data_IF_249269453203
#
_entry.id   IF_249269453203
#
_cell.length_a   1.000
_cell.length_b   1.000
_cell.length_c   1.000
_cell.angle_alpha   90.00
_cell.angle_beta   90.00
_cell.angle_gamma   90.00
#
_symmetry.space_group_name_H-M   'P 1'
#
loop_
_entity.id
_entity.type
_entity.pdbx_description
1 polymer ?
#
# COMPACT_ATOMS: atom_id res chain seq x y z
N UNK A 1 -31.34 12.79 -106.53
CA UNK A 1 -30.72 14.35 -105.99
C UNK A 1 -31.19 13.87 -104.65
N UNK A 2 -30.54 14.37 -103.98
CA UNK A 2 -30.39 14.80 -102.42
C UNK A 2 -30.26 13.39 -102.01
N UNK A 3 -29.41 13.06 -101.32
CA UNK A 3 -28.51 13.84 -100.47
C UNK A 3 -28.89 14.01 -98.82
N UNK A 4 -28.25 13.75 -97.86
CA UNK A 4 -27.78 14.09 -96.27
C UNK A 4 -27.71 12.56 -96.29
N UNK A 5 -26.33 12.96 -95.74
CA UNK A 5 -25.70 11.87 -94.55
C UNK A 5 -26.07 12.31 -93.17
N UNK A 6 -26.20 11.32 -92.01
CA UNK A 6 -26.19 11.79 -90.50
C UNK A 6 -24.79 11.20 -89.75
N UNK A 7 -24.69 12.56 -89.17
CA UNK A 7 -23.29 12.43 -88.29
C UNK A 7 -23.42 11.32 -87.28
N UNK A 8 -22.35 10.42 -87.34
CA UNK A 8 -22.21 9.40 -85.76
C UNK A 8 -21.50 10.36 -84.64
N UNK A 9 -22.29 10.44 -83.91
CA UNK A 9 -21.51 11.13 -82.66
C UNK A 9 -21.50 9.87 -81.81
N UNK A 10 -20.58 10.44 -81.63
CA UNK A 10 -19.36 8.92 -80.33
C UNK A 10 -19.58 9.97 -79.28
N UNK A 11 -20.80 9.19 -78.54
CA UNK A 11 -20.50 10.11 -76.95
C UNK A 11 -19.37 9.34 -76.04
N UNK A 12 -18.39 10.00 -76.27
CA UNK A 12 -17.25 9.71 -75.27
C UNK A 12 -17.66 9.54 -73.23
N UNK A 13 -18.47 8.20 -73.22
CA UNK A 13 -18.51 8.46 -72.07
C UNK A 13 -17.37 8.37 -70.52
N UNK A 14 -17.20 9.59 -70.14
CA UNK A 14 -16.59 10.10 -69.13
C UNK A 14 -17.34 9.01 -67.73
N UNK A 15 -17.19 7.67 -67.57
CA UNK A 15 -16.95 7.05 -66.48
C UNK A 15 -16.53 7.91 -65.15
N UNK A 16 -16.95 8.14 -64.25
CA UNK A 16 -17.05 9.25 -62.92
C UNK A 16 -15.48 8.08 -62.22
N UNK A 17 -14.60 8.12 -62.76
CA UNK A 17 -13.82 7.78 -61.02
C UNK A 17 -14.13 7.55 -60.11
N UNK A 18 -14.72 6.75 -59.72
CA UNK A 18 -14.98 6.18 -58.13
C UNK A 18 -14.16 6.61 -57.34
N UNK A 19 -13.99 7.33 -56.26
CA UNK A 19 -13.13 7.71 -55.58
C UNK A 19 -13.08 6.38 -54.86
N UNK A 20 -12.28 5.76 -54.92
CA UNK A 20 -11.85 4.21 -53.88
C UNK A 20 -11.38 5.41 -52.93
N UNK A 21 -12.33 5.03 -51.69
CA UNK A 21 -11.79 5.82 -49.79
C UNK A 21 -11.01 5.06 -49.58
N UNK A 22 -9.54 5.42 -49.40
CA UNK A 22 -9.01 4.39 -49.11
C UNK A 22 -9.31 4.09 -48.13
N UNK A 23 -9.28 2.27 -47.89
CA UNK A 23 -8.81 1.75 -46.59
C UNK A 23 -8.42 2.94 -45.74
N UNK A 24 -8.85 3.99 -44.57
CA UNK A 24 -7.21 3.72 -43.89
C UNK A 24 -6.84 2.78 -42.95
N UNK A 25 -5.53 2.29 -43.74
CA UNK A 25 -4.87 1.41 -43.39
C UNK A 25 -4.67 1.60 -41.63
N UNK A 26 -5.06 1.25 -40.61
CA UNK A 26 -5.33 1.25 -39.56
C UNK A 26 -3.59 1.34 -39.08
N UNK A 27 -3.32 1.78 -38.27
CA UNK A 27 -1.82 1.87 -37.89
C UNK A 27 -2.13 1.27 -36.46
N UNK A 28 -0.57 0.38 -36.31
CA UNK A 28 -0.42 0.03 -35.20
C UNK A 28 0.63 0.59 -33.97
N UNK A 29 -0.06 0.86 -32.69
CA UNK A 29 0.34 1.28 -31.99
C UNK A 29 1.38 0.63 -31.39
N UNK A 30 1.09 -0.18 -30.98
CA UNK A 30 2.31 -1.37 -30.37
C UNK A 30 1.46 -3.12 -30.51
N UNK A 31 2.56 -3.77 -30.29
CA UNK A 31 2.35 -5.25 -30.38
C UNK A 31 2.75 -6.06 -28.85
N UNK A 32 1.94 -6.52 -28.07
CA UNK A 32 1.95 -6.83 -27.10
C UNK A 32 1.73 -8.48 -26.73
N UNK A 33 2.78 -8.91 -26.69
CA UNK A 33 2.30 -10.81 -27.16
C UNK A 33 1.82 -11.40 -28.41
N UNK A 34 0.15 -11.69 -28.06
CA UNK A 34 -0.51 -12.33 -29.37
C UNK A 34 -1.53 -10.98 -29.68
N UNK A 35 -1.57 -9.80 -28.87
CA UNK A 35 -2.39 -8.81 -29.15
C UNK A 35 -1.85 -7.32 -29.39
N UNK A 36 -2.30 -6.67 -30.36
CA UNK A 36 -2.36 -5.49 -31.04
C UNK A 36 -2.80 -4.36 -30.73
N UNK A 37 -2.45 -3.35 -30.11
CA UNK A 37 -2.85 -1.78 -29.41
C UNK A 37 -3.19 -0.89 -30.90
N UNK A 38 -4.65 -0.71 -31.61
CA UNK A 38 -4.44 0.08 -32.76
C UNK A 38 -4.14 1.53 -32.60
N UNK A 39 -3.71 2.82 -32.98
CA UNK A 39 -3.72 4.15 -33.25
C UNK A 39 -4.58 4.73 -32.73
N UNK A 40 -5.75 4.00 -34.08
CA UNK A 40 -7.31 4.31 -33.32
C UNK A 40 -7.67 4.00 -32.61
N UNK A 41 -7.39 2.91 -31.57
CA UNK A 41 -8.18 3.13 -30.15
C UNK A 41 -7.49 4.06 -29.24
N UNK A 42 -5.82 4.16 -29.38
CA UNK A 42 -5.44 4.64 -28.32
C UNK A 42 -5.31 6.61 -28.42
N UNK A 43 -6.28 6.91 -29.45
CA UNK A 43 -6.73 8.23 -30.33
C UNK A 43 -8.08 8.20 -29.18
N UNK A 44 -9.19 7.18 -29.45
CA UNK A 44 -10.32 7.44 -28.81
C UNK A 44 -10.52 7.16 -27.31
N UNK A 45 -9.21 6.45 -27.06
CA UNK A 45 -8.95 6.92 -25.23
C UNK A 45 -8.37 8.13 -24.96
N UNK A 46 -7.53 8.58 -25.89
CA UNK A 46 -6.91 10.05 -25.26
C UNK A 46 -8.20 10.76 -25.86
N UNK A 47 -9.29 10.95 -26.40
CA UNK A 47 -9.93 11.34 -27.62
C UNK A 47 -10.29 13.14 -26.29
N UNK A 48 -10.65 13.11 -25.23
CA UNK A 48 -11.01 14.23 -24.25
C UNK A 48 -9.57 14.84 -23.88
N UNK A 49 -8.25 14.34 -23.69
CA UNK A 49 -6.89 15.02 -23.35
C UNK A 49 -6.43 15.60 -24.45
N UNK A 50 -6.66 14.90 -25.81
CA UNK A 50 -6.69 15.37 -26.82
C UNK A 50 -7.15 16.94 -27.07
N UNK A 51 -8.49 16.97 -27.11
CA UNK A 51 -9.42 18.12 -26.84
C UNK A 51 -8.79 19.42 -26.39
N UNK A 52 -8.40 18.62 -24.80
CA UNK A 52 -8.22 19.66 -24.00
C UNK A 52 -6.55 20.21 -24.30
N UNK A 53 -5.73 19.79 -24.85
CA UNK A 53 -4.79 19.72 -25.64
C UNK A 53 -4.71 21.01 -26.84
N UNK A 54 -5.49 20.69 -27.53
CA UNK A 54 -6.23 21.53 -28.10
C UNK A 54 -5.97 22.87 -28.09
N UNK A 55 -6.94 23.69 -26.88
CA UNK A 55 -6.58 25.04 -26.43
C UNK A 55 -5.35 25.57 -26.03
N UNK A 56 -4.19 25.14 -26.55
CA UNK A 56 -2.78 25.26 -26.31
C UNK A 56 -2.44 26.38 -27.75
N UNK A 57 -2.13 27.27 -26.91
CA UNK A 57 -1.95 28.79 -28.08
C UNK A 57 -0.48 28.70 -29.30
N UNK A 58 0.42 27.69 -28.91
CA UNK A 58 1.78 27.52 -29.63
C UNK A 58 1.24 26.10 -30.23
N UNK A 59 1.32 25.57 -31.31
CA UNK A 59 1.21 24.88 -32.36
C UNK A 59 2.74 24.03 -31.98
N UNK A 60 3.51 24.39 -31.80
CA UNK A 60 4.61 23.12 -31.19
C UNK A 60 4.36 22.64 -29.88
N UNK A 61 4.21 23.48 -28.95
CA UNK A 61 3.45 23.10 -27.62
C UNK A 61 2.90 22.12 -27.89
N UNK A 62 1.67 22.28 -28.41
CA UNK A 62 0.28 21.58 -28.51
C UNK A 62 0.95 20.00 -29.11
N UNK A 63 1.58 19.91 -30.58
CA UNK A 63 2.23 18.84 -31.15
C UNK A 63 2.95 18.08 -29.81
N UNK A 64 3.98 18.63 -29.32
CA UNK A 64 4.93 17.96 -28.08
C UNK A 64 3.50 17.33 -26.92
N UNK A 65 2.56 18.13 -26.47
CA UNK A 65 1.65 17.55 -25.65
C UNK A 65 0.58 16.69 -25.77
N UNK A 66 0.38 16.68 -27.51
CA UNK A 66 -0.38 15.65 -28.15
C UNK A 66 0.14 14.25 -28.11
N UNK A 67 1.66 14.12 -28.63
CA UNK A 67 2.62 12.89 -28.73
C UNK A 67 2.85 12.61 -27.18
N UNK A 68 2.62 13.51 -25.93
CA UNK A 68 2.86 12.92 -24.78
C UNK A 68 2.24 11.90 -24.32
N UNK A 69 0.45 12.95 -24.54
CA UNK A 69 -0.56 12.41 -24.33
C UNK A 69 -0.84 10.88 -24.80
N UNK A 70 -0.22 10.49 -25.95
CA UNK A 70 -0.70 9.23 -26.89
C UNK A 70 0.26 8.13 -26.64
N UNK A 71 1.23 8.79 -26.15
CA UNK A 71 2.35 7.73 -25.39
C UNK A 71 1.94 7.30 -24.24
N UNK A 72 1.86 8.32 -23.34
CA UNK A 72 1.39 7.80 -21.62
C UNK A 72 0.03 6.62 -21.42
N UNK A 73 -1.21 7.59 -23.01
CA UNK A 73 -1.80 6.36 -22.90
C UNK A 73 -1.90 4.85 -23.46
N UNK A 74 -1.00 5.16 -24.44
CA UNK A 74 -0.61 4.04 -24.97
C UNK A 74 0.10 2.76 -23.92
N UNK A 75 1.37 3.20 -23.21
CA UNK A 75 1.85 3.00 -21.99
C UNK A 75 0.42 2.40 -21.29
N UNK A 76 -0.28 3.25 -21.07
CA UNK A 76 -1.31 2.74 -19.88
C UNK A 76 -1.84 1.59 -20.19
N UNK A 77 -2.46 1.50 -21.66
CA UNK A 77 -3.17 0.33 -22.39
C UNK A 77 -2.47 -0.71 -22.25
N UNK A 78 -0.55 -1.15 -22.44
CA UNK A 78 -0.32 -1.93 -22.65
C UNK A 78 0.02 -2.76 -21.18
N UNK A 79 -0.28 -2.04 -20.52
CA UNK A 79 0.26 -2.77 -18.84
C UNK A 79 -1.15 -2.86 -18.62
N UNK A 80 -2.65 -2.12 -18.88
CA UNK A 80 -4.31 -2.83 -18.45
C UNK A 80 -4.46 -3.94 -19.91
N UNK A 81 -3.39 -4.41 -20.56
CA UNK A 81 -3.75 -5.37 -21.55
C UNK A 81 -2.70 -6.60 -20.90
N UNK A 82 -1.61 -6.62 -20.58
CA UNK A 82 -0.75 -7.48 -20.12
C UNK A 82 -1.97 -8.26 -18.59
N UNK A 83 -2.59 -7.03 -17.77
CA UNK A 83 -2.92 -7.83 -16.54
C UNK A 83 -4.27 -7.96 -17.62
N UNK A 84 -5.23 -8.41 -18.28
CA UNK A 84 -6.23 -8.82 -18.90
C UNK A 84 -5.86 -10.18 -18.92
N UNK A 85 -4.28 -10.38 -19.41
CA UNK A 85 -3.72 -11.52 -20.58
C UNK A 85 -3.51 -12.63 -19.16
N UNK A 86 -2.65 -12.06 -18.13
CA UNK A 86 -2.74 -12.56 -16.82
C UNK A 86 -3.85 -13.30 -16.26
N UNK A 87 -5.12 -11.96 -15.99
CA UNK A 87 -6.16 -12.36 -15.41
C UNK A 87 -6.54 -13.76 -16.54
N UNK A 88 -6.94 -13.57 -17.52
CA UNK A 88 -7.16 -14.50 -18.17
C UNK A 88 -6.21 -16.10 -18.29
N UNK A 89 -5.11 -16.30 -18.06
CA UNK A 89 -4.47 -17.44 -18.17
C UNK A 89 -4.49 -17.78 -16.33
N UNK A 90 -5.24 -17.04 -15.26
CA UNK A 90 -5.29 -17.53 -14.45
C UNK A 90 -7.15 -17.74 -14.56
N UNK A 91 -8.03 -17.99 -15.11
CA UNK A 91 -9.27 -18.24 -15.64
C UNK A 91 -9.83 -17.21 -14.68
N UNK A 92 -9.50 -15.89 -14.47
CA UNK A 92 -9.87 -15.10 -13.82
C UNK A 92 -10.59 -13.79 -14.61
N UNK A 93 -11.95 -13.46 -13.87
CA UNK A 93 -12.74 -12.82 -14.30
C UNK A 93 -13.48 -11.76 -13.62
N UNK A 94 -14.11 -10.57 -14.29
CA UNK A 94 -14.47 -9.41 -13.18
C UNK A 94 -16.48 -9.14 -13.85
N UNK A 95 -17.07 -9.33 -13.45
CA UNK A 95 -18.54 -8.89 -14.08
C UNK A 95 -19.09 -7.80 -13.79
N UNK A 96 -20.23 -6.85 -14.51
CA UNK A 96 -19.97 -5.82 -13.89
C UNK A 96 -20.99 -5.42 -12.84
N UNK A 97 -21.53 -6.52 -12.23
CA UNK A 97 -22.23 -5.73 -10.79
C UNK A 97 -20.87 -5.72 -9.88
N UNK A 98 -19.05 -6.63 -10.12
CA UNK A 98 -18.50 -6.51 -9.40
C UNK A 98 -18.08 -5.18 -9.82
N UNK A 99 -18.31 -4.17 -10.65
CA UNK A 99 -17.83 -2.73 -10.99
C UNK A 99 -18.93 -1.96 -10.48
N UNK A 100 -20.15 -1.95 -10.36
CA UNK A 100 -20.74 -1.23 -9.85
C UNK A 100 -20.89 -1.31 -8.52
N UNK A 101 -20.75 -2.64 -7.97
CA UNK A 101 -20.54 -2.68 -6.17
C UNK A 101 -18.93 -2.18 -5.55
N UNK A 102 -18.22 -2.20 -6.51
CA UNK A 102 -16.68 -1.21 -6.45
C UNK A 102 -17.03 0.03 -6.33
N UNK A 103 -17.51 0.62 -7.43
CA UNK A 103 -17.97 2.48 -7.83
C UNK A 103 -19.08 2.08 -6.10
N UNK A 104 -20.20 1.51 -5.92
CA UNK A 104 -20.90 2.18 -5.00
C UNK A 104 -20.04 2.04 -3.89
N UNK A 105 -19.51 1.47 -3.18
CA UNK A 105 -18.33 1.17 -1.78
C UNK A 105 -17.47 2.16 -2.44
N UNK A 106 -17.05 3.14 -3.34
CA UNK A 106 -16.27 4.41 -3.52
C UNK A 106 -16.88 5.64 -3.01
N UNK A 107 -18.26 5.52 -3.23
CA UNK A 107 -19.41 6.60 -3.08
C UNK A 107 -19.49 6.54 -1.69
N UNK A 108 -19.81 5.62 -1.40
CA UNK A 108 -20.05 5.43 0.63
C UNK A 108 -19.11 5.75 0.87
N UNK A 109 -17.61 5.36 1.02
CA UNK A 109 -16.68 6.03 1.35
C UNK A 109 -16.48 7.74 2.02
N UNK A 110 -16.57 8.16 0.61
CA UNK A 110 -16.51 9.57 -0.04
C UNK A 110 -17.36 10.10 0.39
N UNK A 111 -18.77 9.70 0.98
CA UNK A 111 -19.72 10.56 1.06
C UNK A 111 -20.48 11.03 -0.44
N UNK A 112 -20.02 10.76 -1.60
CA UNK A 112 -20.50 11.26 -2.83
C UNK A 112 -21.68 10.51 -3.23
N UNK A 113 -22.36 11.08 -3.91
CA UNK A 113 -23.41 10.93 -4.93
C UNK A 113 -23.09 10.45 -6.28
N UNK A 114 -23.53 10.23 -7.49
CA UNK A 114 -23.26 9.68 -8.48
C UNK A 114 -22.99 11.17 -9.03
N UNK A 115 -23.44 12.01 -8.71
CA UNK A 115 -23.34 13.47 -9.31
C UNK A 115 -21.73 14.02 -8.99
N UNK A 116 -21.53 14.04 -8.05
CA UNK A 116 -19.87 14.31 -7.43
C UNK A 116 -19.38 13.54 -7.98
N UNK A 117 -19.34 11.93 -8.02
CA UNK A 117 -17.94 11.57 -8.89
C UNK A 117 -18.04 11.85 -10.43
N UNK A 118 -19.19 11.63 -11.02
CA UNK A 118 -19.20 12.28 -12.58
C UNK A 118 -18.45 13.62 -12.67
N UNK A 119 -18.29 14.61 -12.01
CA UNK A 119 -18.07 15.67 -11.92
C UNK A 119 -16.51 15.53 -11.38
N UNK A 120 -15.93 14.44 -10.66
CA UNK A 120 -14.68 14.56 -10.01
C UNK A 120 -14.14 13.88 -11.11
N UNK A 121 -14.52 13.04 -11.69
CA UNK A 121 -13.77 12.06 -13.52
C UNK A 121 -13.81 13.14 -14.75
N UNK A 122 -14.92 13.98 -14.72
CA UNK A 122 -14.71 15.13 -15.69
C UNK A 122 -13.68 15.97 -15.70
N UNK A 123 -13.65 16.14 -14.31
CA UNK A 123 -12.36 17.53 -14.01
C UNK A 123 -10.96 16.73 -14.68
N UNK A 124 -10.91 15.66 -14.82
CA UNK A 124 -9.81 14.62 -15.35
C UNK A 124 -9.90 14.59 -16.84
N UNK A 125 -10.78 14.52 -17.10
CA UNK A 125 -10.84 14.42 -18.56
C UNK A 125 -11.57 12.62 -19.08
N UNK A 126 -11.97 12.19 -17.98
CA UNK A 126 -12.52 10.94 -17.91
C UNK A 126 -14.38 11.01 -18.00
N UNK A 127 -14.56 9.64 -19.10
CA UNK A 127 -15.93 9.35 -18.95
C UNK A 127 -16.24 8.70 -17.56
N UNK A 128 -17.78 8.32 -17.73
CA UNK A 128 -18.32 7.22 -16.58
C UNK A 128 -17.66 5.93 -17.30
N UNK A 129 -17.70 5.70 -18.09
CA UNK A 129 -17.07 4.71 -19.48
C UNK A 129 -15.43 3.84 -18.78
N UNK A 130 -14.61 5.23 -19.33
CA UNK A 130 -13.59 5.06 -18.93
C UNK A 130 -13.60 4.54 -17.33
N UNK A 131 -13.69 5.27 -16.45
CA UNK A 131 -14.21 4.67 -14.81
C UNK A 131 -14.76 3.24 -14.77
N UNK A 132 -15.29 2.95 -15.54
CA UNK A 132 -15.94 1.58 -15.13
C UNK A 132 -14.63 0.60 -15.67
N UNK A 133 -14.39 0.89 -16.81
CA UNK A 133 -13.02 0.01 -17.24
C UNK A 133 -11.94 0.03 -16.33
N UNK A 134 -11.67 1.30 -15.96
CA UNK A 134 -10.38 1.47 -15.11
C UNK A 134 -10.64 0.33 -13.33
N UNK A 135 -11.64 0.80 -12.95
CA UNK A 135 -12.25 0.37 -12.26
C UNK A 135 -11.97 -1.50 -11.87
N UNK A 136 -13.09 -1.67 -13.46
CA UNK A 136 -12.81 -3.01 -13.84
C UNK A 136 -11.00 -4.00 -13.82
N UNK A 137 -10.19 -3.26 -14.63
CA UNK A 137 -8.70 -3.44 -14.49
C UNK A 137 -8.13 -3.70 -13.13
N UNK A 138 -8.75 -2.50 -11.88
CA UNK A 138 -8.39 -2.48 -11.03
C UNK A 138 -8.73 -3.67 -9.88
N UNK A 139 -9.83 -4.22 -10.43
CA UNK A 139 -10.29 -4.96 -9.45
C UNK A 139 -9.52 -6.94 -10.43
N UNK A 140 -9.73 -6.69 -11.07
CA UNK A 140 -8.71 -7.80 -12.08
C UNK A 140 -7.45 -7.96 -11.11
N UNK A 141 -6.65 -7.11 -11.24
CA UNK A 141 -5.21 -6.36 -10.96
C UNK A 141 -5.34 -7.04 -9.55
N UNK A 142 -6.01 -6.82 -8.76
CA UNK A 142 -6.07 -7.30 -7.25
C UNK A 142 -6.43 -8.52 -7.01
N UNK A 143 -7.60 -9.29 -8.20
CA UNK A 143 -8.01 -10.43 -7.62
C UNK A 143 -6.55 -11.19 -8.47
N UNK A 144 -5.79 -10.90 -9.48
CA UNK A 144 -4.27 -11.95 -9.82
C UNK A 144 -3.15 -11.50 -8.92
N UNK A 145 -3.34 -10.58 -8.12
CA UNK A 145 -2.17 -10.50 -7.17
C UNK A 145 -3.02 -11.21 -6.03
N UNK A 146 -4.00 -11.50 -5.39
CA UNK A 146 -4.51 -12.39 -4.77
C UNK A 146 -4.38 -13.81 -4.51
N UNK A 147 -4.40 -13.80 -5.82
CA UNK A 147 -4.17 -15.65 -6.24
C UNK A 147 -3.17 -16.15 -6.31
N UNK A 148 -2.14 -15.07 -6.49
CA UNK A 148 -0.47 -15.07 -6.61
C UNK A 148 0.14 -15.21 -5.57
N UNK A 149 -0.52 -14.75 -4.29
CA UNK A 149 0.03 -14.43 -3.24
C UNK A 149 -0.47 -14.87 -1.89
N UNK A 150 -1.63 -15.66 -2.27
CA UNK A 150 -2.05 -16.56 -1.22
C UNK A 150 -1.42 -17.44 0.04
N UNK A 151 -0.36 -18.15 -0.24
CA UNK A 151 0.55 -18.43 0.35
C UNK A 151 1.38 -17.12 1.17
N UNK A 152 1.69 -16.01 0.69
CA UNK A 152 2.20 -15.07 1.24
C UNK A 152 1.82 -14.13 2.15
N UNK A 153 0.55 -14.25 2.06
CA UNK A 153 -0.70 -12.94 2.65
C UNK A 153 -0.91 -13.90 3.87
N UNK A 154 0.16 -15.16 4.63
CA UNK A 154 -0.12 -15.39 6.04
C UNK A 154 0.53 -13.95 7.01
N UNK A 155 -0.30 -12.91 6.94
CA UNK A 155 0.51 -11.65 7.98
C UNK A 155 1.07 -12.69 9.51
N UNK A 156 2.80 -12.14 9.57
CA UNK A 156 3.55 -13.21 10.34
C UNK A 156 3.45 -12.30 11.67
N UNK A 157 2.79 -13.11 12.69
CA UNK A 157 2.10 -12.88 13.99
C UNK A 157 3.03 -11.49 14.94
N UNK A 158 4.17 -11.97 14.65
CA UNK A 158 5.83 -10.97 15.14
C UNK A 158 5.59 -9.46 14.53
N UNK A 159 5.18 -9.42 13.57
CA UNK A 159 5.07 -8.18 12.56
C UNK A 159 3.87 -7.35 12.76
N UNK A 160 2.59 -8.52 13.33
CA UNK A 160 1.62 -7.54 13.50
C UNK A 160 1.82 -6.89 15.11
N UNK A 161 2.22 -7.75 16.00
CA UNK A 161 2.85 -7.31 17.26
C UNK A 161 4.11 -5.97 17.20
N UNK A 162 5.11 -5.94 16.00
CA UNK A 162 5.83 -5.04 16.14
C UNK A 162 5.10 -3.50 15.70
N UNK A 163 4.22 -3.86 14.78
CA UNK A 163 3.44 -2.92 14.18
C UNK A 163 2.67 -1.83 15.43
N UNK A 164 1.73 -3.31 15.93
CA UNK A 164 1.34 -2.84 17.70
C UNK A 164 2.00 -1.46 18.52
N UNK A 165 3.17 -2.15 18.91
CA UNK A 165 3.99 -1.71 19.41
C UNK A 165 4.60 -0.10 18.84
N UNK A 166 4.91 -0.21 17.75
CA UNK A 166 5.15 1.29 17.12
C UNK A 166 3.93 2.27 17.25
N UNK A 167 2.38 1.82 16.89
CA UNK A 167 1.24 2.65 17.50
C UNK A 167 1.43 2.95 18.85
N UNK A 168 1.50 1.61 19.45
CA UNK A 168 1.57 2.77 21.17
C UNK A 168 2.71 3.75 21.67
N UNK A 169 3.76 3.83 21.35
CA UNK A 169 5.15 4.38 21.36
C UNK A 169 4.64 5.78 20.65
N UNK A 170 4.10 5.44 19.67
CA UNK A 170 3.76 6.91 18.80
C UNK A 170 2.92 7.66 19.90
N UNK A 171 1.48 6.59 20.00
CA UNK A 171 0.63 7.72 20.89
C UNK A 171 1.53 7.86 22.01
N UNK A 172 1.81 7.54 23.43
CA UNK A 172 2.23 7.44 24.58
C UNK A 172 3.73 8.13 24.07
N UNK A 173 4.46 8.90 22.98
CA UNK A 173 5.66 9.29 23.03
C UNK A 173 5.62 11.24 24.02
N UNK A 174 4.44 11.43 24.27
CA UNK A 174 4.59 12.91 25.00
C UNK A 174 4.34 12.44 26.78
N UNK A 175 3.92 11.08 26.87
CA UNK A 175 3.24 11.03 28.41
C UNK A 175 4.33 11.20 29.17
N UNK A 176 4.63 11.32 30.56
CA UNK A 176 5.06 11.46 31.57
C UNK A 176 5.00 10.65 32.40
N UNK A 177 5.39 9.42 32.87
CA UNK A 177 5.35 8.48 33.87
C UNK A 177 6.09 8.47 34.47
N UNK A 178 5.75 7.55 35.73
CA UNK A 178 6.38 6.94 37.16
C UNK A 178 6.52 5.85 37.15
N UNK A 179 8.40 5.12 37.41
CA UNK A 179 8.06 3.74 37.18
C UNK A 179 9.07 3.40 38.61
N UNK A 180 9.21 2.19 38.45
CA UNK A 180 9.90 1.73 39.50
C UNK A 180 11.10 0.60 39.04
N UNK A 181 12.36 0.37 39.01
CA UNK A 181 13.22 -0.77 38.82
C UNK A 181 13.29 -2.13 39.93
N UNK A 182 14.13 -3.08 39.50
CA UNK A 182 14.41 -3.81 40.26
C UNK A 182 15.67 -4.00 39.17
N UNK A 183 17.13 -4.10 39.75
CA UNK A 183 18.52 -4.29 38.80
C UNK A 183 18.17 -5.84 39.43
N UNK A 184 18.87 -7.07 39.05
CA UNK A 184 19.64 -8.35 38.82
C UNK A 184 21.06 -7.88 38.20
N UNK A 185 22.07 -7.33 38.98
CA UNK A 185 23.44 -7.27 37.96
C UNK A 185 23.97 -8.19 37.40
N UNK A 186 24.44 -8.09 36.29
CA UNK A 186 25.42 -9.50 35.79
C UNK A 186 26.47 -9.09 35.60
N UNK A 187 28.04 -9.07 36.61
CA UNK A 187 29.07 -9.20 36.56
C UNK A 187 30.13 -9.28 35.31
N UNK A 188 30.62 -8.44 34.77
CA UNK A 188 31.75 -8.31 34.01
C UNK A 188 32.15 -9.95 34.11
N UNK A 189 32.51 -10.80 33.06
CA UNK A 189 32.89 -11.88 33.13
C UNK A 189 32.45 -12.76 33.84
N UNK A 190 30.97 -12.82 33.95
CA UNK A 190 30.19 -14.14 34.74
C UNK A 190 30.30 -15.18 33.56
N UNK A 191 30.10 -16.65 34.29
CA UNK A 191 30.21 -17.58 33.65
C UNK A 191 28.79 -17.62 33.19
N UNK A 192 28.43 -18.84 32.14
CA UNK A 192 27.36 -19.10 31.71
C UNK A 192 26.23 -19.53 32.91
N UNK A 193 26.42 -20.66 33.61
CA UNK A 193 26.17 -20.99 34.75
C UNK A 193 25.83 -20.06 36.08
N UNK A 194 26.09 -18.73 36.22
CA UNK A 194 26.00 -17.51 36.54
C UNK A 194 24.98 -16.89 36.30
N UNK A 195 25.33 -16.73 34.98
CA UNK A 195 23.62 -15.80 34.03
C UNK A 195 22.76 -16.34 34.51
N UNK A 196 22.60 -17.81 34.15
CA UNK A 196 21.37 -18.47 34.68
C UNK A 196 20.95 -18.80 36.09
N UNK A 197 21.91 -18.61 37.07
CA UNK A 197 21.02 -18.53 38.38
C UNK A 197 20.63 -16.93 38.29
N UNK A 198 21.32 -16.08 37.45
CA UNK A 198 20.30 -14.89 37.62
C UNK A 198 19.69 -14.68 37.04
N UNK A 199 19.24 -14.91 35.68
CA UNK A 199 17.85 -14.98 34.99
C UNK A 199 16.81 -15.81 35.77
N UNK A 200 17.19 -16.81 36.76
CA UNK A 200 16.53 -17.53 37.25
C UNK A 200 15.99 -16.89 38.77
N UNK A 201 16.87 -16.13 39.05
CA UNK A 201 15.96 -15.22 40.43
C UNK A 201 15.81 -13.98 39.77
N UNK A 202 16.11 -13.02 38.68
CA UNK A 202 15.19 -12.23 38.12
C UNK A 202 13.88 -12.66 37.60
N UNK A 203 13.43 -13.62 37.00
CA UNK A 203 12.15 -14.19 36.98
C UNK A 203 11.79 -14.79 38.31
N UNK A 204 11.62 -15.62 39.36
CA UNK A 204 11.45 -15.70 40.38
C UNK A 204 10.80 -14.35 40.75
N UNK A 205 11.64 -13.01 40.77
CA UNK A 205 11.13 -11.78 41.40
C UNK A 205 10.15 -11.00 40.63
N UNK A 206 10.36 -11.24 38.92
CA UNK A 206 8.93 -10.57 38.07
C UNK A 206 7.97 -11.38 38.53
N UNK A 207 7.74 -12.65 38.42
CA UNK A 207 6.76 -13.24 38.85
C UNK A 207 6.16 -12.80 39.73
N UNK A 208 7.21 -12.86 41.41
CA UNK A 208 6.21 -12.33 42.40
C UNK A 208 5.34 -10.99 42.54
N UNK A 209 6.43 -10.05 41.51
CA UNK A 209 6.04 -8.83 41.28
C UNK A 209 4.30 -8.82 40.68
N UNK A 210 4.07 -9.44 39.59
CA UNK A 210 3.13 -9.66 38.61
C UNK A 210 2.05 -10.08 39.44
N UNK A 211 2.81 -11.33 40.09
CA UNK A 211 1.32 -11.50 41.22
C UNK A 211 0.72 -11.25 42.53
N UNK A 212 1.32 -9.55 42.58
CA UNK A 212 1.45 -8.87 43.33
C UNK A 212 1.87 -8.33 44.47
N UNK A 213 3.15 -9.03 44.81
CA UNK A 213 3.47 -9.06 46.42
C UNK A 213 4.23 -7.21 45.70
N UNK A 214 4.17 -6.58 46.94
CA UNK A 214 5.06 -5.60 46.86
C UNK A 214 6.40 -5.01 46.34
N UNK A 215 6.33 -4.57 45.66
CA UNK A 215 7.28 -3.89 44.09
C UNK A 215 8.39 -3.15 45.15
N UNK A 216 8.14 -2.34 46.54
CA UNK A 216 9.31 -2.22 46.65
C UNK A 216 9.75 -2.12 48.23
N UNK A 217 9.19 -3.42 48.40
CA UNK A 217 9.79 -4.43 49.51
C UNK A 217 10.88 -5.38 48.41
N UNK A 218 10.39 -6.23 47.44
CA UNK A 218 11.24 -6.60 46.58
C UNK A 218 12.30 -5.91 46.07
N UNK A 219 12.01 -4.56 45.92
CA UNK A 219 13.53 -3.73 45.47
C UNK A 219 14.48 -3.64 46.13
N UNK A 220 13.82 -3.23 47.67
CA UNK A 220 14.96 -3.85 48.53
C UNK A 220 15.46 -4.90 49.10
N UNK A 221 15.00 -5.93 48.79
CA UNK A 221 15.30 -7.37 49.54
C UNK A 221 16.54 -7.79 48.15
N UNK A 222 15.87 -7.48 46.95
CA UNK A 222 16.70 -7.91 45.30
C UNK A 222 17.39 -7.38 44.82
N UNK A 223 17.33 -6.24 44.81
CA UNK A 223 17.66 -4.98 43.93
C UNK A 223 19.17 -4.78 44.19
N UNK A 224 20.22 -5.34 42.78
CA UNK A 224 22.06 -4.34 43.16
C UNK A 224 22.23 -3.10 42.45
N UNK A 225 20.56 -2.39 43.00
CA UNK A 225 20.73 -0.74 42.28
C UNK A 225 20.61 0.08 43.88
N UNK A 226 21.83 -0.08 44.26
CA UNK A 226 22.26 0.78 45.67
C UNK A 226 21.59 2.15 45.72
N UNK A 227 21.25 3.04 44.86
CA UNK A 227 20.55 4.36 44.19
C UNK A 227 19.29 3.80 44.78
N UNK A 228 18.22 3.16 43.77
CA UNK A 228 17.22 3.26 44.36
C UNK A 228 16.68 2.01 45.16
N UNK A 229 17.52 0.91 45.57
CA UNK A 229 16.67 -0.06 46.28
C UNK A 229 16.39 0.33 47.18
N UNK A 230 16.95 1.20 48.31
CA UNK A 230 16.48 1.86 49.65
C UNK A 230 15.19 2.42 49.49
N UNK A 231 14.64 2.98 48.38
CA UNK A 231 13.93 3.60 47.84
C UNK A 231 12.23 3.32 47.07
N UNK A 232 12.72 1.62 47.26
CA UNK A 232 11.75 0.85 46.90
C UNK A 232 11.63 0.72 45.17
N UNK A 233 12.64 1.18 44.59
CA UNK A 233 13.44 1.21 43.06
C UNK A 233 12.79 2.37 42.28
N UNK A 234 12.06 3.35 43.15
CA UNK A 234 11.36 4.33 42.34
C UNK A 234 12.34 5.13 41.45
N UNK A 235 12.16 5.60 40.14
CA UNK A 235 12.78 6.48 39.52
C UNK A 235 12.12 7.90 39.52
N UNK A 236 10.98 8.10 39.73
CA UNK A 236 10.70 9.48 39.68
C UNK A 236 9.83 9.85 38.56
N UNK A 237 9.55 11.12 37.94
CA UNK A 237 8.52 11.00 36.75
C UNK A 237 9.71 10.90 35.93
N UNK A 238 9.43 10.30 34.45
CA UNK A 238 10.47 10.03 33.38
C UNK A 238 9.68 10.62 32.03
N UNK A 239 9.84 10.38 31.35
CA UNK A 239 9.51 10.84 29.58
C UNK A 239 10.19 9.36 29.11
N UNK A 240 9.35 9.49 27.57
CA UNK A 240 9.71 8.87 26.45
C UNK A 240 11.17 8.88 26.45
N UNK A 241 11.88 8.17 26.03
CA UNK A 241 14.04 8.40 25.63
C UNK A 241 14.49 8.16 27.24
N UNK A 242 14.00 8.59 28.18
CA UNK A 242 14.95 8.70 29.50
C UNK A 242 15.55 7.43 29.65
N UNK A 243 14.62 6.80 29.85
CA UNK A 243 15.70 4.60 30.16
C UNK A 243 16.26 4.40 28.44
N UNK A 244 17.26 3.40 28.98
CA UNK A 244 17.67 2.98 27.80
C UNK A 244 16.76 2.09 27.28
N UNK A 245 16.38 2.35 25.66
CA UNK A 245 15.84 1.88 24.40
C UNK A 245 15.04 0.35 25.15
N UNK A 246 15.85 -0.75 25.10
CA UNK A 246 15.36 -2.07 25.78
C UNK A 246 14.16 -1.63 26.96
N UNK A 247 14.15 -1.03 27.90
CA UNK A 247 13.45 -0.74 29.23
C UNK A 247 12.57 0.02 28.81
N UNK A 248 12.96 1.05 28.00
CA UNK A 248 11.82 2.16 27.78
C UNK A 248 10.73 1.58 26.73
N UNK A 249 11.33 0.77 26.32
CA UNK A 249 10.25 -0.09 24.90
C UNK A 249 9.19 -0.96 26.00
N UNK A 250 9.82 -1.61 27.12
CA UNK A 250 8.83 -2.25 27.63
C UNK A 250 8.02 -1.77 28.50
N UNK A 251 8.27 -0.30 29.30
CA UNK A 251 7.42 0.70 29.81
C UNK A 251 6.72 1.12 29.77
N UNK A 252 6.76 1.13 28.17
CA UNK A 252 5.23 2.08 27.18
C UNK A 252 4.15 1.08 26.93
N UNK A 253 4.65 -0.20 27.06
CA UNK A 253 3.50 -1.12 26.75
C UNK A 253 2.89 -1.15 28.20
N UNK A 254 2.92 -0.92 29.33
CA UNK A 254 2.81 -1.31 30.37
C UNK A 254 1.32 -0.88 30.64
N UNK A 255 -0.14 -0.67 31.33
CA UNK A 255 -0.66 -0.23 32.38
C UNK A 255 -0.46 0.27 33.60
N UNK A 256 -0.71 1.45 33.95
CA UNK A 256 -0.81 1.91 35.66
C UNK A 256 -1.02 0.22 36.33
N UNK A 257 0.09 0.29 37.16
CA UNK A 257 0.33 -0.94 38.13
C UNK A 257 0.94 -2.10 37.58
N UNK A 258 0.95 -2.46 36.13
CA UNK A 258 1.64 -3.11 35.35
C UNK A 258 3.34 -3.47 35.89
N UNK A 259 3.49 -4.81 35.32
CA UNK A 259 4.88 -4.84 35.65
C UNK A 259 5.64 -5.85 34.17
N UNK A 260 6.70 -5.40 33.85
CA UNK A 260 7.31 -6.00 32.75
C UNK A 260 8.77 -6.54 33.60
N UNK A 261 9.43 -7.66 32.27
CA UNK A 261 10.46 -8.26 32.67
C UNK A 261 10.12 -9.64 33.04
N UNK A 262 11.79 -10.35 33.25
CA UNK A 262 13.05 -9.64 33.47
C UNK A 262 13.46 -9.04 31.67
N UNK A 263 13.97 -7.92 31.68
CA UNK A 263 14.41 -7.44 30.97
C UNK A 263 15.89 -7.19 30.89
N UNK A 264 16.32 -7.34 29.27
CA UNK A 264 18.25 -7.08 29.46
C UNK A 264 18.00 -6.14 29.27
N UNK A 265 19.03 -5.57 29.77
CA UNK A 265 19.54 -3.56 29.75
C UNK A 265 21.11 -3.34 30.21
N UNK A 266 21.38 -2.62 30.00
CA UNK A 266 22.97 -2.22 30.29
C UNK A 266 24.03 -2.58 31.52
N UNK A 267 23.42 -3.10 32.15
CA UNK A 267 24.15 -3.91 33.59
C UNK A 267 23.37 -4.66 34.16
N UNK A 268 22.36 -5.60 33.20
CA UNK A 268 21.91 -6.93 33.85
C UNK A 268 20.52 -6.98 33.10
N UNK A 269 19.60 -7.83 34.42
CA UNK A 269 18.64 -7.87 34.15
C UNK A 269 17.79 -7.00 35.17
N UNK A 270 16.88 -6.25 34.12
CA UNK A 270 15.96 -5.09 34.94
C UNK A 270 14.54 -6.00 34.83
N UNK A 271 13.83 -5.59 36.08
CA UNK A 271 11.89 -5.68 36.65
C UNK A 271 11.71 -4.69 36.40
N UNK A 272 10.42 -4.24 35.68
CA UNK A 272 10.28 -2.78 35.58
C UNK A 272 8.89 -2.78 36.00
N UNK A 273 8.09 -1.62 36.47
CA UNK A 273 6.66 -1.30 37.01
C UNK A 273 6.64 -0.17 36.54
N UNK A 274 5.16 -0.26 36.10
CA UNK A 274 4.81 1.68 36.06
C UNK A 274 4.14 2.10 37.25
N UNK A 275 4.17 3.38 37.69
CA UNK A 275 4.15 3.01 38.87
C UNK A 275 2.18 4.23 39.15
N UNK A 276 2.97 4.62 37.91
CA UNK A 276 1.57 5.77 37.58
C UNK A 276 1.91 7.13 36.48
N UNK A 277 1.13 8.03 36.13
CA UNK A 277 1.64 8.98 35.33
C UNK A 277 0.16 9.63 34.63
N UNK A 278 0.18 10.54 33.80
CA UNK A 278 -0.19 10.90 32.06
C UNK A 278 -0.11 10.18 31.39
N UNK A 279 -0.88 8.61 31.26
CA UNK A 279 -0.94 7.66 30.42
C UNK A 279 -1.92 8.00 29.44
N UNK A 280 -1.42 7.90 28.44
CA UNK A 280 -2.11 8.03 26.86
C UNK A 280 -2.71 6.48 26.79
N UNK A 281 -4.17 6.39 26.83
CA UNK A 281 -4.82 5.34 26.95
C UNK A 281 -4.80 4.76 25.29
N UNK A 282 -4.58 3.69 24.90
CA UNK A 282 -4.37 3.01 23.62
C UNK A 282 -5.57 2.25 23.77
N UNK A 283 -5.81 1.44 22.10
CA UNK A 283 -6.87 0.41 21.81
C UNK A 283 -5.68 -0.97 22.26
N UNK A 284 -6.26 -1.65 22.93
CA UNK A 284 -5.91 -3.38 23.15
C UNK A 284 -5.68 -4.28 22.03
N UNK A 285 -4.55 -4.61 21.89
CA UNK A 285 -4.14 -5.59 21.00
C UNK A 285 -5.11 -6.48 20.33
N UNK A 286 -5.97 -7.07 21.08
CA UNK A 286 -7.27 -7.73 20.29
C UNK A 286 -7.67 -6.87 19.50
N UNK A 287 -8.28 -5.89 19.73
CA UNK A 287 -9.51 -4.90 18.89
C UNK A 287 -8.24 -4.50 18.23
N UNK A 288 -7.20 -4.02 18.25
CA UNK A 288 -6.14 -3.21 16.90
C UNK A 288 -6.10 -4.29 16.03
N UNK A 289 -5.33 -5.21 16.27
CA UNK A 289 -5.08 -6.67 15.92
C UNK A 289 -5.83 -6.66 14.09
N UNK A 290 -7.06 -6.98 13.78
CA UNK A 290 -7.59 -7.05 12.38
C UNK A 290 -7.37 -5.62 11.84
N UNK A 291 -7.28 -4.61 12.11
CA UNK A 291 -6.80 -3.23 12.11
C UNK A 291 -5.46 -3.26 11.03
N UNK A 292 -4.38 -3.46 12.08
CA UNK A 292 -3.35 -3.79 11.66
C UNK A 292 -2.60 -4.89 10.51
N UNK A 293 -3.10 -5.92 10.71
CA UNK A 293 -4.02 -7.04 9.82
C UNK A 293 -3.91 -6.53 8.36
N UNK A 294 -4.74 -5.80 8.55
CA UNK A 294 -5.87 -5.64 7.03
C UNK A 294 -4.47 -4.07 6.57
N UNK A 295 -4.36 -3.50 7.27
CA UNK A 295 -2.98 -2.15 6.68
C UNK A 295 -1.78 -3.00 6.32
N UNK A 296 -1.06 -4.25 7.26
CA UNK A 296 -0.04 -4.60 6.30
C UNK A 296 -0.32 -5.52 5.10
N UNK A 297 -1.67 -6.10 5.31
CA UNK A 297 -2.26 -6.88 3.68
C UNK A 297 -2.32 -5.62 2.32
N UNK A 298 -2.92 -4.74 2.76
CA UNK A 298 -3.04 -3.62 1.70
C UNK A 298 -0.84 -2.97 1.19
N UNK A 299 -0.42 -2.90 2.50
CA UNK A 299 0.91 -2.09 1.94
C UNK A 299 1.37 -3.36 1.23
N UNK A 300 1.08 -4.72 1.66
CA UNK A 300 2.39 -5.89 0.90
C UNK A 300 1.63 -5.88 -0.89
N UNK A 301 -0.01 -5.72 -0.77
CA UNK A 301 -0.57 -5.67 -2.20
C UNK A 301 0.26 -4.61 -3.10
N UNK A 302 0.15 -3.37 -2.84
CA UNK A 302 0.28 -2.19 -3.04
C UNK A 302 2.11 -2.65 -3.42
N UNK A 303 3.23 -2.83 -2.90
CA UNK A 303 3.94 -3.13 -2.97
C UNK A 303 4.32 -4.29 -4.21
N UNK A 304 3.87 -5.44 -3.93
CA UNK A 304 3.56 -6.46 -5.10
C UNK A 304 3.03 -6.09 -6.35
N UNK A 305 2.12 -5.12 -6.49
CA UNK A 305 1.34 -4.64 -7.56
C UNK A 305 2.52 -4.16 -8.30
N UNK A 306 3.59 -3.28 -7.92
CA UNK A 306 4.41 -2.48 -9.03
C UNK A 306 5.51 -3.40 -9.59
N UNK A 307 5.80 -4.76 -8.91
CA UNK A 307 6.64 -5.73 -9.37
C UNK A 307 6.03 -6.50 -9.74
N UNK A 308 5.00 -6.61 -10.11
CA UNK A 308 4.22 -7.56 -10.65
C UNK A 308 4.09 -7.13 -12.14
N UNK A 309 3.27 -5.60 -12.34
CA UNK A 309 3.45 -5.16 -13.82
C UNK A 309 4.56 -5.47 -14.74
N UNK A 310 5.41 -5.03 -13.91
CA UNK A 310 7.02 -4.63 -14.40
C UNK A 310 7.18 -6.34 -14.93
N UNK A 311 6.96 -7.27 -13.93
CA UNK A 311 7.82 -8.68 -14.48
C UNK A 311 6.63 -8.86 -15.50
N UNK A 312 5.38 -8.78 -15.89
CA UNK A 312 4.43 -8.80 -16.97
C UNK A 312 5.17 -8.27 -18.22
N UNK A 313 5.48 -6.98 -17.86
CA UNK A 313 6.36 -6.03 -19.29
C UNK A 313 7.31 -7.00 -19.64
N UNK A 314 8.20 -7.36 -18.84
CA UNK A 314 9.55 -8.20 -18.81
C UNK A 314 9.65 -9.62 -19.80
N UNK A 315 8.11 -10.47 -19.59
CA UNK A 315 7.77 -11.75 -19.69
C UNK A 315 7.39 -11.57 -20.68
N UNK A 316 6.88 -11.05 -21.47
CA UNK A 316 6.05 -10.67 -22.74
C UNK A 316 6.80 -9.69 -23.82
N UNK A 317 6.98 -10.45 -25.06
CA UNK A 317 7.34 -9.35 -25.94
C UNK A 317 6.07 -8.24 -26.63
N UNK A 318 7.32 -6.85 -26.40
CA UNK A 318 6.49 -5.84 -26.80
C UNK A 318 6.99 -4.65 -27.72
N UNK A 319 6.23 -4.37 -28.15
CA UNK A 319 6.84 -3.90 -29.57
C UNK A 319 6.07 -2.75 -29.76
N UNK A 320 6.63 -1.23 -29.61
CA UNK A 320 6.18 -0.20 -29.75
C UNK A 320 6.08 0.63 -31.03
N UNK A 321 5.07 1.15 -31.72
CA UNK A 321 5.32 1.49 -32.76
C UNK A 321 4.69 3.20 -33.35
N UNK A 322 4.36 3.92 -31.96
CA UNK A 322 3.66 4.99 -32.14
C UNK A 322 4.43 5.90 -32.44
N UNK A 323 4.57 6.58 -33.43
CA UNK A 323 5.32 7.46 -33.89
C UNK A 323 4.96 9.05 -33.49
#
# INVERSE_FOLDING_TARGET
MRSSVPLLFVVLALAPFGSVRGESVEGIAAIVGDEIILVSEVQERAATALQQAMREQSAFIRDQTMREILANYLERMIDELLIVQEAARLMLTVTDEEVERAIAGILERNGWDLFALENQIAERGQTMDDYRRETKIELLKYKVLSVRLRGRLRTDETEVRRVYRQIVRASRSSDAFEAAQILIRIPDGATAIEVQRLEERAEAVARRAKDGEDFAQLARDFSDDAATAASGGTLGTMHHGDLPASLDDEVVMLDVGGVAGPVRGPHGLYVLKLLGGSITGVRPFEDARRGIENRLMEEMMQRQEEVFVENLRRATYIDVRLE
#
